data_IF_123437239542
#
_entry.id   IF_123437239542
#
_cell.length_a   1.000
_cell.length_b   1.000
_cell.length_c   1.000
_cell.angle_alpha   90.00
_cell.angle_beta   90.00
_cell.angle_gamma   90.00
#
_symmetry.space_group_name_H-M   'P 1'
#
loop_
_entity.id
_entity.type
_entity.pdbx_description
1 polymer ?
#
# COMPACT_ATOMS: atom_id res chain seq x y z
N UNK A 1 24.25 -7.18 -9.57
CA UNK A 1 24.28 -6.12 -9.87
C UNK A 1 25.43 -5.66 -9.35
N UNK A 2 25.64 -4.80 -10.68
CA UNK A 2 27.60 -4.36 -10.09
C UNK A 2 27.60 -2.75 -10.09
N UNK A 3 28.31 -2.52 -9.13
CA UNK A 3 28.50 -0.90 -8.78
C UNK A 3 29.57 -0.37 -9.77
N UNK A 4 29.42 0.90 -9.39
CA UNK A 4 30.66 1.58 -10.12
C UNK A 4 31.95 0.82 -9.20
N UNK A 5 32.13 0.66 -7.73
CA UNK A 5 33.14 0.13 -7.62
C UNK A 5 33.59 -1.08 -7.35
N UNK A 6 32.97 -2.15 -8.40
CA UNK A 6 33.10 -3.55 -8.80
C UNK A 6 34.04 -3.47 -10.13
N UNK A 7 35.14 -2.89 -9.82
CA UNK A 7 36.05 -3.62 -11.18
C UNK A 7 35.89 -4.82 -11.80
N UNK A 8 35.58 -4.72 -13.04
CA UNK A 8 35.59 -5.95 -14.13
C UNK A 8 35.06 -7.19 -13.66
N UNK A 9 35.54 -7.68 -12.60
CA UNK A 9 35.46 -9.62 -12.39
C UNK A 9 34.02 -9.66 -12.11
N UNK A 10 34.21 -10.91 -12.51
CA UNK A 10 32.55 -11.67 -12.26
C UNK A 10 32.68 -12.28 -10.71
N UNK A 11 31.52 -11.87 -10.04
CA UNK A 11 31.41 -12.09 -8.55
C UNK A 11 30.97 -13.37 -8.58
N UNK A 12 31.57 -15.08 -7.79
CA UNK A 12 31.11 -16.30 -7.47
C UNK A 12 30.99 -15.97 -6.07
N UNK A 13 29.91 -16.63 -6.16
CA UNK A 13 29.45 -17.98 -5.11
C UNK A 13 29.32 -19.04 -4.81
N UNK A 14 30.05 -19.24 -3.82
CA UNK A 14 30.82 -20.84 -4.21
C UNK A 14 30.64 -21.86 -5.59
N UNK A 15 31.49 -21.03 -5.74
CA UNK A 15 32.15 -21.56 -7.50
C UNK A 15 31.34 -21.48 -8.72
N UNK A 16 29.77 -20.47 -8.46
CA UNK A 16 28.80 -20.62 -9.28
C UNK A 16 28.97 -18.87 -9.71
N UNK A 17 29.15 -18.72 -11.41
CA UNK A 17 28.69 -17.11 -11.55
C UNK A 17 27.59 -16.79 -11.30
N UNK A 18 27.41 -15.55 -10.26
CA UNK A 18 26.37 -14.76 -10.64
C UNK A 18 26.09 -13.68 -11.63
N UNK A 19 24.83 -14.23 -12.34
CA UNK A 19 24.26 -13.50 -13.36
C UNK A 19 23.97 -12.01 -12.93
N UNK A 20 24.79 -11.35 -14.20
CA UNK A 20 24.38 -10.11 -13.75
C UNK A 20 23.38 -9.50 -14.12
N UNK A 21 22.88 -8.24 -13.32
CA UNK A 21 21.55 -7.98 -13.73
C UNK A 21 21.51 -6.68 -13.33
N UNK A 22 20.15 -5.53 -14.32
CA UNK A 22 20.17 -4.49 -13.85
C UNK A 22 19.30 -4.30 -12.51
N UNK A 23 18.63 -4.65 -12.03
CA UNK A 23 17.54 -4.40 -10.96
C UNK A 23 17.37 -6.07 -10.14
N UNK A 24 17.10 -5.64 -8.62
CA UNK A 24 16.80 -6.84 -8.10
C UNK A 24 15.36 -6.40 -7.31
N UNK A 25 14.95 -7.26 -6.98
CA UNK A 25 13.58 -6.94 -5.67
C UNK A 25 14.05 -7.48 -4.77
N UNK A 26 13.93 -6.73 -3.60
CA UNK A 26 14.33 -7.15 -2.28
C UNK A 26 13.08 -6.37 -1.36
N UNK A 27 12.56 -6.98 -0.86
CA UNK A 27 11.20 -7.32 0.29
C UNK A 27 9.88 -6.34 -0.45
N UNK A 28 9.92 -7.12 -1.69
CA UNK A 28 8.74 -6.26 -2.93
C UNK A 28 8.83 -5.18 -3.52
N UNK A 29 10.51 -4.52 -3.27
CA UNK A 29 10.74 -3.37 -4.37
C UNK A 29 12.17 -3.56 -5.20
N UNK A 30 11.22 -2.75 -6.51
CA UNK A 30 12.39 -2.73 -6.94
C UNK A 30 13.70 -2.05 -7.03
N UNK A 31 15.01 -2.46 -6.57
CA UNK A 31 15.86 -1.71 -6.59
C UNK A 31 17.33 -1.65 -7.73
N UNK A 32 17.34 -0.58 -8.04
CA UNK A 32 18.05 -0.94 -9.09
C UNK A 32 19.56 0.58 -8.27
N UNK A 33 20.60 0.35 -9.25
CA UNK A 33 22.24 1.14 -8.61
C UNK A 33 22.14 2.90 -8.91
N UNK A 34 21.30 3.25 -9.90
CA UNK A 34 21.01 4.48 -10.34
C UNK A 34 20.30 5.22 -8.90
N UNK A 35 19.83 4.47 -7.74
CA UNK A 35 18.70 4.90 -6.42
C UNK A 35 17.34 5.09 -7.22
N UNK A 36 17.03 4.90 -8.78
CA UNK A 36 15.78 5.81 -9.16
C UNK A 36 15.11 4.74 -9.03
N UNK A 37 13.22 5.56 -8.66
CA UNK A 37 12.14 4.69 -8.35
C UNK A 37 11.25 4.51 -9.31
N UNK A 38 11.82 4.99 -10.76
CA UNK A 38 11.48 4.99 -12.09
C UNK A 38 9.92 3.43 -12.18
N UNK A 39 11.44 2.36 -12.13
CA UNK A 39 10.55 0.99 -12.68
C UNK A 39 9.49 0.62 -11.40
N UNK A 40 9.96 1.18 -9.54
CA UNK A 40 9.07 0.59 -8.94
C UNK A 40 7.77 1.60 -9.13
N UNK A 41 7.87 2.66 -9.27
CA UNK A 41 6.67 3.74 -9.87
C UNK A 41 5.81 3.36 -11.01
N UNK A 42 6.49 2.74 -11.96
CA UNK A 42 5.39 2.26 -13.06
C UNK A 42 4.76 0.79 -12.47
N UNK A 43 5.57 0.03 -11.58
CA UNK A 43 4.72 -1.85 -10.99
C UNK A 43 3.95 -0.70 -9.52
N UNK A 44 3.63 -0.06 -9.08
CA UNK A 44 2.79 0.34 -8.69
C UNK A 44 1.67 1.52 -9.00
N UNK A 45 1.89 1.51 -10.04
CA UNK A 45 0.98 2.25 -10.84
C UNK A 45 0.27 1.38 -11.99
N UNK A 46 1.08 0.24 -12.03
CA UNK A 46 -0.20 -0.77 -12.65
C UNK A 46 -1.24 -1.76 -11.47
N UNK A 47 -0.11 -1.82 -10.48
CA UNK A 47 -1.23 -2.27 -9.14
C UNK A 47 -2.56 -1.27 -9.06
N UNK A 48 -2.22 0.41 -9.10
CA UNK A 48 -3.13 0.56 -8.57
C UNK A 48 -4.19 0.98 -10.14
N UNK A 49 -3.82 0.44 -11.45
CA UNK A 49 -5.22 0.07 -12.18
C UNK A 49 -5.70 -0.89 -11.87
N UNK A 50 -4.79 -1.89 -11.92
CA UNK A 50 -5.41 -3.11 -11.38
C UNK A 50 -6.23 -3.39 -10.50
N UNK A 51 -6.57 -2.06 -9.38
CA UNK A 51 -7.38 -1.94 -8.48
C UNK A 51 -8.59 -1.54 -8.52
N UNK A 52 -8.61 -0.55 -9.47
CA UNK A 52 -10.12 -0.07 -10.21
C UNK A 52 -10.88 -1.19 -9.91
N UNK A 53 -11.12 -1.94 -10.65
CA UNK A 53 -12.08 -4.13 -11.18
C UNK A 53 -12.04 -3.90 -9.70
N UNK A 54 -11.16 -4.49 -8.84
CA UNK A 54 -11.19 -4.71 -7.66
C UNK A 54 -12.51 -4.13 -6.79
N UNK A 55 -12.24 -2.58 -6.47
CA UNK A 55 -12.92 -1.97 -5.70
C UNK A 55 -14.76 -2.40 -6.91
N UNK A 56 -15.06 -2.16 -7.66
CA UNK A 56 -15.96 -2.19 -8.58
C UNK A 56 -16.80 -3.71 -8.06
N UNK A 57 -15.92 -4.72 -8.69
CA UNK A 57 -16.76 -6.15 -7.60
C UNK A 57 -16.61 -5.63 -5.97
N UNK A 58 -16.27 -5.21 -5.27
CA UNK A 58 -16.16 -4.83 -3.91
C UNK A 58 -17.27 -4.28 -3.81
N UNK A 59 -18.14 -3.50 -4.50
CA UNK A 59 -19.01 -2.47 -5.09
C UNK A 59 -20.41 -3.11 -5.56
N UNK A 60 -19.95 -3.98 -5.65
CA UNK A 60 -21.14 -4.90 -6.40
C UNK A 60 -21.91 -5.82 -5.13
N UNK A 61 -21.55 -5.92 -4.05
CA UNK A 61 -21.28 -6.87 -2.81
C UNK A 61 -22.48 -5.77 -2.10
N UNK A 62 -23.86 -6.54 -1.68
CA UNK A 62 -24.59 -6.06 -0.80
C UNK A 62 -24.38 -6.28 0.72
N UNK A 63 -23.69 -7.11 1.21
CA UNK A 63 -23.19 -7.22 2.13
C UNK A 63 -22.24 -6.41 2.30
N UNK A 64 -22.41 -5.34 4.03
CA UNK A 64 -21.53 -4.34 4.27
C UNK A 64 -20.66 -4.97 5.14
N UNK A 65 -20.42 -6.09 5.63
CA UNK A 65 -19.07 -7.09 6.51
C UNK A 65 -18.53 -7.68 5.94
N UNK A 66 -18.95 -8.37 4.67
CA UNK A 66 -18.62 -8.67 3.28
C UNK A 66 -17.42 -8.11 3.04
N UNK A 67 -17.91 -7.02 2.27
CA UNK A 67 -17.31 -5.70 1.64
C UNK A 67 -15.92 -5.31 2.81
N UNK A 68 -16.74 -4.47 4.11
CA UNK A 68 -15.58 -4.63 4.74
C UNK A 68 -14.16 -5.62 5.40
N UNK A 69 -14.06 -6.63 5.43
CA UNK A 69 -13.44 -7.78 5.52
C UNK A 69 -12.53 -7.52 3.99
N UNK A 70 -13.15 -7.65 2.77
CA UNK A 70 -12.53 -7.77 1.69
C UNK A 70 -11.45 -6.58 1.48
N UNK A 71 -11.91 -5.56 1.81
CA UNK A 71 -10.79 -4.53 1.86
C UNK A 71 -9.70 -4.63 2.95
N UNK A 72 -9.92 -4.52 3.93
CA UNK A 72 -9.65 -5.24 5.02
C UNK A 72 -8.33 -5.94 4.62
N UNK A 73 -8.42 -7.13 4.29
CA UNK A 73 -7.72 -8.06 3.71
C UNK A 73 -6.86 -7.78 2.16
N UNK A 74 -7.29 -7.13 1.60
CA UNK A 74 -6.48 -6.96 0.29
C UNK A 74 -6.01 -5.64 -0.09
N UNK A 75 -7.26 -4.75 0.29
CA UNK A 75 -6.88 -3.57 -0.47
C UNK A 75 -5.81 -2.28 1.38
N UNK A 76 -6.36 -2.47 2.58
CA UNK A 76 -5.70 -2.18 3.49
C UNK A 76 -4.12 -3.06 3.61
N UNK A 77 -3.92 -4.12 3.53
CA UNK A 77 -2.79 -4.91 3.75
C UNK A 77 -1.55 -4.22 2.95
N UNK A 78 -2.10 -4.20 1.52
CA UNK A 78 -1.10 -3.63 0.56
C UNK A 78 -0.55 -2.13 0.80
N UNK A 79 -1.66 -1.03 1.10
CA UNK A 79 -1.44 0.02 0.94
C UNK A 79 -0.90 0.13 2.12
N UNK A 80 -0.97 -0.42 3.52
CA UNK A 80 0.00 -0.59 5.05
C UNK A 80 1.13 -1.26 4.54
N UNK A 81 1.66 -1.84 3.79
CA UNK A 81 3.04 -2.49 2.96
C UNK A 81 3.37 -1.66 2.33
N UNK A 82 3.03 -0.79 1.28
CA UNK A 82 3.61 0.04 0.80
C UNK A 82 3.87 1.25 1.80
N UNK A 83 3.23 1.78 2.66
CA UNK A 83 3.20 2.66 3.42
C UNK A 83 4.41 2.48 4.07
N UNK A 84 4.79 1.76 4.91
CA UNK A 84 5.95 0.99 5.54
C UNK A 84 7.13 1.15 4.06
N UNK A 85 6.94 0.95 3.41
CA UNK A 85 8.30 0.90 2.73
C UNK A 85 8.90 2.51 2.28
N UNK A 86 7.76 3.26 2.12
CA UNK A 86 7.85 5.33 1.88
C UNK A 86 8.28 5.58 3.58
N UNK A 87 9.50 6.78 3.35
CA UNK A 87 9.82 7.11 4.42
C UNK A 87 8.37 7.97 5.55
N UNK A 88 9.08 7.49 6.83
CA UNK A 88 8.07 7.89 8.22
C UNK A 88 8.09 9.36 8.11
N UNK A 89 7.29 9.96 6.83
CA UNK A 89 6.74 11.50 6.85
C UNK A 89 5.75 11.86 7.18
N UNK A 90 5.79 13.41 7.83
CA UNK A 90 4.08 14.38 7.84
C UNK A 90 3.71 14.25 6.75
N UNK A 91 4.12 14.28 5.26
CA UNK A 91 3.38 13.67 3.95
C UNK A 91 2.80 12.51 4.01
N UNK A 92 3.63 11.61 4.46
CA UNK A 92 3.13 10.34 3.84
C UNK A 92 1.84 9.61 4.94
N UNK A 93 2.38 10.25 5.76
CA UNK A 93 1.18 9.79 7.14
C UNK A 93 -0.68 10.65 6.79
N UNK A 94 -0.54 12.24 6.32
CA UNK A 94 -1.47 12.53 5.97
C UNK A 94 -1.99 12.09 4.32
N UNK A 95 -1.28 11.70 3.83
CA UNK A 95 -1.65 11.09 2.57
C UNK A 95 -2.65 9.33 2.95
N UNK A 96 -2.17 8.93 3.38
CA UNK A 96 -2.87 7.79 4.31
C UNK A 96 -3.80 7.79 4.81
N UNK A 97 -4.05 9.44 5.67
CA UNK A 97 -5.39 9.65 6.11
C UNK A 97 -6.43 9.65 5.37
N UNK A 98 -5.75 10.55 4.11
CA UNK A 98 -6.94 10.74 2.96
C UNK A 98 -7.35 9.07 2.24
N UNK A 99 -6.22 8.69 1.83
CA UNK A 99 -6.73 7.36 1.60
C UNK A 99 -7.98 6.37 2.28
N UNK A 100 -7.66 6.38 3.49
CA UNK A 100 -8.15 5.41 4.25
C UNK A 100 -9.76 6.49 4.61
N UNK A 101 -10.72 7.57 4.68
CA UNK A 101 -11.38 8.25 4.49
C UNK A 101 -12.28 7.64 3.06
N UNK A 102 -11.24 8.04 2.00
CA UNK A 102 -11.99 7.50 0.91
C UNK A 102 -12.23 5.84 1.08
N UNK A 103 -11.77 5.40 1.34
CA UNK A 103 -12.61 3.97 1.42
C UNK A 103 -13.37 3.56 2.18
N UNK A 104 -13.39 4.48 3.53
CA UNK A 104 -14.70 4.40 4.22
C UNK A 104 -16.18 5.20 3.75
N UNK A 105 -15.39 6.16 2.64
CA UNK A 105 -16.52 6.78 1.98
C UNK A 105 -17.17 5.83 0.42
N UNK A 106 -15.93 5.02 0.00
CA UNK A 106 -16.91 4.33 -0.89
C UNK A 106 -17.15 2.99 -0.10
N UNK A 107 -17.11 2.34 0.59
CA UNK A 107 -17.05 1.24 1.46
C UNK A 107 -19.19 1.53 2.05
N UNK A 108 -18.90 2.76 2.10
CA UNK A 108 -20.54 3.20 2.61
C UNK A 108 -21.20 3.54 1.77
N UNK A 109 -20.95 3.56 0.25
CA UNK A 109 -21.27 4.56 -1.23
C UNK A 109 -21.47 5.88 -0.79
N UNK A 110 -21.04 6.48 0.24
CA UNK A 110 -21.26 7.93 0.50
C UNK A 110 -20.43 8.73 -0.42
N UNK A 111 -20.86 9.95 -1.25
CA UNK A 111 -20.60 10.74 -2.18
C UNK A 111 -20.26 12.19 -1.05
N UNK A 112 -19.20 12.57 -1.66
CA UNK A 112 -18.90 13.89 -1.00
C UNK A 112 -20.04 14.63 -0.49
N UNK A 113 -21.12 14.74 -1.54
CA UNK A 113 -22.53 15.52 -1.34
C UNK A 113 -23.43 15.15 -0.24
N UNK A 114 -23.50 13.18 -0.55
CA UNK A 114 -24.45 12.66 0.39
C UNK A 114 -23.95 12.95 1.88
N UNK A 115 -22.37 12.80 2.10
CA UNK A 115 -21.90 12.60 3.16
C UNK A 115 -22.07 14.32 4.29
N UNK A 116 -22.07 15.59 3.39
CA UNK A 116 -22.69 16.95 3.92
C UNK A 116 -23.76 16.94 4.21
N UNK A 117 -24.78 16.69 3.14
CA UNK A 117 -26.17 16.25 3.25
C UNK A 117 -26.76 15.84 4.38
N UNK A 118 -26.15 14.96 5.08
CA UNK A 118 -26.22 13.89 6.02
C UNK A 118 -25.40 14.33 7.57
N UNK A 119 -25.09 15.55 7.34
CA UNK A 119 -23.94 16.19 8.41
C UNK A 119 -23.37 15.11 9.10
N UNK A 120 -22.56 14.14 8.65
CA UNK A 120 -21.95 13.14 9.08
C UNK A 120 -20.61 13.72 9.11
N UNK A 121 -19.71 13.33 10.31
CA UNK A 121 -18.33 14.03 10.79
C UNK A 121 -17.67 12.52 9.79
N UNK A 122 -16.39 12.83 9.98
CA UNK A 122 -15.61 11.63 9.63
C UNK A 122 -15.02 10.52 11.07
N UNK A 123 -15.37 10.74 11.88
CA UNK A 123 -15.48 10.10 12.58
C UNK A 123 -16.70 9.36 12.91
N UNK A 124 -17.91 9.26 11.98
CA UNK A 124 -18.76 9.11 12.39
C UNK A 124 -18.85 7.47 11.18
N UNK A 125 -18.39 8.05 9.92
CA UNK A 125 -18.11 7.35 8.84
C UNK A 125 -17.35 5.80 9.47
N UNK A 126 -16.14 6.54 10.41
CA UNK A 126 -15.06 5.08 10.81
C UNK A 126 -16.30 4.15 11.37
N UNK A 127 -16.63 4.84 12.20
CA UNK A 127 -17.99 3.92 13.51
C UNK A 127 -18.64 2.95 12.60
N UNK A 128 -19.23 3.75 11.55
CA UNK A 128 -20.32 3.23 10.49
C UNK A 128 -19.58 2.23 9.15
N UNK A 129 -18.88 2.10 9.05
CA UNK A 129 -17.60 1.57 8.29
C UNK A 129 -17.38 0.41 8.44
N UNK A 130 -16.95 0.30 10.56
CA UNK A 130 -16.42 -0.79 11.01
C UNK A 130 -15.29 -1.29 10.30
N UNK A 131 -14.34 -0.63 9.52
CA UNK A 131 -12.96 -0.86 9.07
C UNK A 131 -11.74 -0.62 10.34
N UNK A 132 -11.17 -1.39 9.94
CA UNK A 132 -9.97 -1.37 11.28
C UNK A 132 -9.19 -0.35 11.49
N UNK A 133 -9.01 0.57 12.60
CA UNK A 133 -8.24 1.45 12.21
C UNK A 133 -6.86 1.14 12.23
N UNK A 134 -6.23 1.75 11.16
CA UNK A 134 -4.78 1.44 10.44
C UNK A 134 -3.28 1.61 11.90
N UNK A 135 -3.76 2.66 12.39
CA UNK A 135 -2.76 2.73 13.89
C UNK A 135 -2.55 1.50 14.49
N UNK A 136 -3.90 0.78 14.43
CA UNK A 136 -3.84 -1.06 15.03
C UNK A 136 -2.76 -1.68 14.67
N UNK A 137 -2.54 -1.15 13.26
CA UNK A 137 -1.56 -1.90 12.20
C UNK A 137 -0.03 -1.73 12.80
N UNK A 138 -0.05 -0.54 12.95
CA UNK A 138 1.12 -0.02 13.35
C UNK A 138 1.94 -0.11 14.68
N UNK A 139 0.72 0.06 15.64
CA UNK A 139 1.22 -0.23 17.11
C UNK A 139 0.99 -1.73 17.35
N UNK A 140 0.58 -2.75 16.79
CA UNK A 140 1.50 -4.34 16.96
C UNK A 140 2.61 -4.82 16.37
N UNK A 141 3.15 -3.62 15.68
CA UNK A 141 4.42 -4.10 15.38
C UNK A 141 5.47 -3.38 15.86
N UNK A 142 5.39 -2.70 16.92
CA UNK A 142 6.42 -1.97 17.61
C UNK A 142 6.35 -3.04 19.04
N UNK A 143 5.06 -3.14 19.36
CA UNK A 143 5.37 -4.70 21.04
C UNK A 143 5.99 -5.46 20.37
N UNK A 144 6.23 -6.39 19.14
CA UNK A 144 7.26 -7.09 19.09
C UNK A 144 8.75 -7.18 18.77
N UNK A 145 9.14 -5.75 19.12
CA UNK A 145 10.80 -5.67 18.81
C UNK A 145 10.91 -5.16 20.46
N UNK A 146 10.34 -4.99 21.54
CA UNK A 146 10.66 -4.83 23.05
C UNK A 146 11.31 -6.28 23.39
#
# INVERSE_FOLDING_TARGET
MKNMYCEGERIELGGSHIKETSFYVFLGRSMNMEGNLKEELERRRAAWTAFGPLMEATDQLADLDLRAHLLDSTVFLALYYDAKTLADTAATSKTLRTIDRALERSLLRYSWRTQHQAGLRSSDLRQISRLRNPEKYASKTLKKKL
#
